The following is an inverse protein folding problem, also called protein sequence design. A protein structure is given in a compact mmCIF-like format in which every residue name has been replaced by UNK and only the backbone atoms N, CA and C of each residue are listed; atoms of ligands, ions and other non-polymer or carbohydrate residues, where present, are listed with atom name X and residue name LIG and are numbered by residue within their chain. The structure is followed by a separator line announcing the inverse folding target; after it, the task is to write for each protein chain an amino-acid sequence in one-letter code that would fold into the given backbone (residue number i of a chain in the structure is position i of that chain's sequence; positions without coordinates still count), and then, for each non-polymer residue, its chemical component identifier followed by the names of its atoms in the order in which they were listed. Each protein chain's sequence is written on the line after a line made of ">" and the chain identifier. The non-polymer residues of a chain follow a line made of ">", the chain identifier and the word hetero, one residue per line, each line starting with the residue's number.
data_IF_987026733129
#
_entry.id   IF_987026733129
#
_cell.length_a   1.000
_cell.length_b   1.000
_cell.length_c   1.000
_cell.angle_alpha   90.00
_cell.angle_beta   90.00
_cell.angle_gamma   90.00
#
_symmetry.space_group_name_H-M   'P 1'
#
loop_
_entity.id
_entity.type
_entity.pdbx_description
1 polymer ?
#
# COMPACT_ATOMS: atom_id res chain seq x y z
N UNK A 1 6.10 20.84 1.13
CA UNK A 1 5.39 19.52 1.49
C UNK A 1 4.10 19.17 1.15
N UNK A 2 3.35 20.08 1.21
CA UNK A 2 1.27 20.14 0.66
C UNK A 2 1.60 19.11 -0.53
N UNK A 3 2.68 19.59 -1.54
CA UNK A 3 2.56 19.26 -2.70
C UNK A 3 3.06 17.01 -2.86
N UNK A 4 4.10 17.29 -1.94
CA UNK A 4 3.87 15.67 -1.81
C UNK A 4 2.86 15.12 -1.62
N UNK A 5 2.15 15.89 -0.10
CA UNK A 5 0.95 14.80 0.46
C UNK A 5 -0.13 14.81 -0.47
N UNK A 6 -0.75 15.95 -1.54
CA UNK A 6 -1.91 15.43 -2.55
C UNK A 6 -0.92 14.54 -3.36
N UNK A 7 -0.26 14.32 -3.41
CA UNK A 7 0.44 13.34 -4.34
C UNK A 7 -0.08 12.06 -3.49
N UNK A 8 0.67 11.91 -2.71
CA UNK A 8 0.71 10.21 -1.71
C UNK A 8 -0.93 10.11 -1.87
N UNK A 9 -2.07 11.09 -1.68
CA UNK A 9 -3.36 10.74 -1.66
C UNK A 9 -3.97 10.69 -3.26
N UNK A 10 -3.90 10.94 -3.80
CA UNK A 10 -4.50 10.97 -5.13
C UNK A 10 -3.64 9.24 -5.91
N UNK A 11 -2.30 8.73 -5.53
CA UNK A 11 -1.82 7.54 -5.69
C UNK A 11 -2.46 6.56 -4.68
N UNK A 12 -2.89 6.73 -3.85
CA UNK A 12 -3.70 5.64 -2.77
C UNK A 12 -5.24 5.56 -3.21
N UNK A 13 -5.63 6.81 -3.57
CA UNK A 13 -7.20 6.47 -4.54
C UNK A 13 -6.92 5.83 -5.57
N UNK A 14 -5.71 5.99 -6.46
CA UNK A 14 -5.31 5.22 -7.49
C UNK A 14 -5.27 3.52 -7.63
N UNK A 15 -4.26 3.56 -6.17
CA UNK A 15 -4.19 2.35 -5.74
C UNK A 15 -5.53 1.29 -5.46
N UNK A 16 -5.94 2.13 -4.59
CA UNK A 16 -7.35 1.37 -3.99
C UNK A 16 -8.07 1.01 -5.41
N UNK A 17 -8.42 1.73 -6.66
CA UNK A 17 -8.92 1.79 -7.88
C UNK A 17 -8.17 0.31 -8.10
N UNK A 18 -7.00 0.16 -8.66
CA UNK A 18 -6.16 -0.56 -9.11
C UNK A 18 -6.02 -1.92 -8.86
N UNK A 19 -6.31 -1.97 -7.18
CA UNK A 19 -6.49 -3.03 -6.50
C UNK A 19 -7.68 -3.83 -6.42
N UNK A 20 -8.81 -2.59 -6.24
CA UNK A 20 -9.83 -3.59 -6.43
C UNK A 20 -10.38 -4.25 -8.36
N UNK A 21 -10.03 -3.44 -8.96
CA UNK A 21 -10.58 -4.03 -10.23
C UNK A 21 -9.77 -5.21 -10.32
N UNK A 22 -8.02 -5.59 -9.93
CA UNK A 22 -7.50 -6.62 -10.34
C UNK A 22 -8.29 -7.96 -9.29
N UNK A 23 -8.87 -7.52 -8.16
CA UNK A 23 -9.41 -8.25 -7.43
C UNK A 23 -10.85 -8.82 -7.50
N UNK A 24 -11.63 -8.17 -8.33
CA UNK A 24 -12.96 -8.33 -9.21
C UNK A 24 -12.63 -9.29 -10.61
N UNK A 25 -11.04 -8.62 -11.12
CA UNK A 25 -10.95 -9.42 -12.20
C UNK A 25 -10.63 -10.95 -12.08
N UNK A 26 -9.92 -10.87 -10.91
CA UNK A 26 -9.72 -12.41 -10.25
C UNK A 26 -10.79 -13.39 -9.64
N UNK A 27 -11.85 -12.85 -9.58
CA UNK A 27 -13.04 -13.36 -9.21
C UNK A 27 -13.81 -14.14 -10.27
N UNK A 28 -14.08 -12.59 -11.06
CA UNK A 28 -15.08 -13.06 -12.47
C UNK A 28 -14.38 -13.07 -14.01
N UNK A 29 -13.29 -13.32 -13.86
CA UNK A 29 -12.33 -13.44 -15.26
C UNK A 29 -12.96 -12.61 -16.68
N UNK A 30 -12.53 -10.82 -16.34
CA UNK A 30 -13.25 -10.36 -17.63
C UNK A 30 -11.95 -9.80 -17.77
N UNK A 31 -11.65 -9.11 -18.75
CA UNK A 31 -10.27 -8.32 -19.22
C UNK A 31 -10.64 -6.91 -18.87
N UNK A 32 -9.34 -6.04 -19.11
CA UNK A 32 -9.66 -4.17 -18.88
C UNK A 32 -8.74 -4.50 -19.73
N UNK A 33 -9.14 -3.52 -20.65
CA UNK A 33 -8.43 -2.49 -21.77
C UNK A 33 -7.80 -4.02 -22.44
N UNK A 34 -8.28 -4.82 -22.59
CA UNK A 34 -7.86 -5.97 -23.46
C UNK A 34 -6.09 -7.08 -22.41
N UNK A 35 -5.83 -6.04 -21.11
CA UNK A 35 -5.17 -6.99 -20.20
C UNK A 35 -5.78 -8.20 -19.93
N UNK A 36 -5.33 -9.42 -19.39
CA UNK A 36 -5.96 -10.74 -18.61
C UNK A 36 -5.96 -10.38 -17.62
N UNK A 37 -6.08 -10.76 -16.37
CA UNK A 37 -5.91 -10.78 -14.80
C UNK A 37 -4.67 -10.67 -14.28
N UNK A 38 -3.28 -11.66 -14.79
CA UNK A 38 -2.46 -11.84 -14.67
C UNK A 38 -1.40 -10.19 -14.99
N UNK A 39 -1.75 -9.74 -16.19
CA UNK A 39 -1.00 -8.36 -16.62
C UNK A 39 -1.42 -7.62 -15.99
N UNK A 40 -2.42 -7.38 -15.60
CA UNK A 40 -3.47 -5.80 -14.89
C UNK A 40 -3.04 -6.18 -13.44
N UNK A 41 -3.14 -7.37 -13.12
CA UNK A 41 -2.58 -7.24 -11.51
C UNK A 41 -1.14 -7.05 -11.26
N UNK A 42 0.05 -7.17 -12.71
CA UNK A 42 1.17 -7.01 -12.42
C UNK A 42 1.22 -5.45 -12.09
N UNK A 43 -0.07 -4.82 -13.37
CA UNK A 43 0.51 -2.91 -13.28
C UNK A 43 -0.05 -2.72 -11.93
N UNK A 44 -1.06 -3.42 -11.39
CA UNK A 44 -1.64 -2.69 -10.29
C UNK A 44 -0.73 -3.06 -8.61
N UNK A 45 -0.22 -4.07 -8.38
CA UNK A 45 1.32 -4.43 -7.75
C UNK A 45 2.70 -3.66 -7.77
N UNK A 46 2.96 -3.38 -8.99
CA UNK A 46 4.10 -2.20 -8.81
C UNK A 46 3.50 -0.81 -8.89
N UNK A 47 2.47 -0.15 -9.15
CA UNK A 47 1.52 1.02 -8.60
C UNK A 47 1.19 0.84 -7.51
N UNK A 48 0.85 -0.38 -6.91
CA UNK A 48 0.85 -0.13 -5.34
C UNK A 48 2.14 -0.06 -4.75
N UNK A 49 3.28 -0.97 -4.80
CA UNK A 49 4.79 -0.87 -4.11
C UNK A 49 5.50 0.86 -3.82
N UNK A 50 5.41 1.49 -5.32
CA UNK A 50 5.42 2.44 -5.40
C UNK A 50 4.64 3.80 -4.79
N UNK A 51 3.04 3.42 -4.59
CA UNK A 51 2.28 4.27 -3.89
C UNK A 51 3.21 3.93 -2.19
N UNK A 52 3.60 2.69 -1.74
CA UNK A 52 3.17 2.59 -0.23
C UNK A 52 4.94 3.68 -0.27
N UNK A 53 5.45 2.97 -1.17
CA UNK A 53 7.23 3.83 -1.15
C UNK A 53 7.08 4.94 -0.95
N UNK A 54 6.49 5.58 -1.52
CA UNK A 54 5.96 7.30 -1.92
C UNK A 54 5.89 7.65 -0.36
N UNK A 55 4.70 6.90 0.43
CA UNK A 55 4.11 7.34 1.61
C UNK A 55 5.04 6.91 2.92
N UNK A 56 5.63 5.97 2.54
CA UNK A 56 7.06 5.80 3.37
C UNK A 56 8.05 7.07 3.45
N UNK A 57 8.53 7.42 2.32
CA UNK A 57 9.23 8.72 2.09
C UNK A 57 8.67 9.94 2.68
N UNK A 58 7.69 10.11 2.39
CA UNK A 58 6.48 11.58 3.09
C UNK A 58 6.73 11.71 4.45
N UNK A 59 6.79 10.51 5.00
CA UNK A 59 6.56 10.46 6.76
C UNK A 59 7.66 10.32 6.93
N UNK A 60 9.04 10.05 6.48
CA UNK A 60 10.45 10.00 6.18
C UNK A 60 10.73 11.19 6.34
N UNK A 61 10.58 11.80 5.29
CA UNK A 61 10.79 13.58 4.94
C UNK A 61 10.34 14.57 5.89
N UNK A 62 8.91 14.61 6.27
CA UNK A 62 7.87 15.42 7.40
C UNK A 62 8.89 14.97 8.80
N UNK A 63 8.99 13.80 8.86
CA UNK A 63 9.61 13.54 10.60
C UNK A 63 11.11 14.30 10.25
N UNK A 64 11.96 14.14 9.31
CA UNK A 64 13.17 14.72 9.47
C UNK A 64 12.89 16.15 9.48
N UNK A 65 12.12 17.23 8.72
CA UNK A 65 11.69 18.45 8.69
C UNK A 65 11.42 18.56 10.68
N UNK A 66 10.50 18.07 10.97
CA UNK A 66 9.79 18.30 12.43
C UNK A 66 10.91 18.57 13.34
N UNK A 67 11.84 17.09 13.17
CA UNK A 67 12.92 17.20 14.32
C UNK A 67 14.18 18.54 14.04
N UNK A 68 14.05 19.02 12.85
CA UNK A 68 15.09 19.89 12.81
C UNK A 68 14.06 21.58 13.36
N UNK A 69 13.27 21.18 13.12
CA UNK A 69 12.54 22.39 13.55
C UNK A 69 12.07 22.65 14.97
N UNK A 70 12.28 21.59 15.51
CA UNK A 70 12.12 21.03 16.96
C UNK A 70 13.52 21.95 18.35
N UNK A 71 14.95 21.11 16.92
CA UNK A 71 16.58 21.80 17.27
C UNK A 71 16.43 23.09 17.10
N UNK A 72 15.83 23.73 15.79
CA UNK A 72 16.37 24.96 16.00
C UNK A 72 15.31 26.01 16.46
N UNK A 73 14.22 25.87 17.36
CA UNK A 73 13.34 27.13 17.98
C UNK A 73 12.60 25.89 18.52
N UNK A 74 12.14 26.47 20.27
CA UNK A 74 11.02 26.28 21.05
C UNK A 74 9.78 25.89 20.91
N UNK A 75 9.95 24.37 20.29
CA UNK A 75 8.85 23.49 20.03
C UNK A 75 8.60 22.43 20.89
N UNK A 76 7.26 21.61 21.84
CA UNK A 76 7.26 21.19 22.78
C UNK A 76 8.44 19.81 22.17
N UNK A 77 8.76 19.02 22.69
CA UNK A 77 9.65 17.88 22.46
C UNK A 77 8.16 16.37 22.59
N UNK A 78 7.70 16.75 23.22
CA UNK A 78 6.12 16.17 22.84
C UNK A 78 5.54 15.60 21.56
N UNK A 79 5.79 16.81 20.59
CA UNK A 79 5.31 16.85 18.68
C UNK A 79 6.03 16.21 18.55
N UNK A 80 7.25 15.58 18.76
CA UNK A 80 8.12 14.52 18.01
C UNK A 80 8.34 13.33 18.31
N UNK A 81 7.73 12.97 19.88
CA UNK A 81 7.13 12.08 20.56
C UNK A 81 6.07 11.13 19.81
N UNK A 82 5.12 12.12 19.72
CA UNK A 82 3.77 11.81 18.89
C UNK A 82 4.06 11.18 17.54
N UNK A 83 4.94 11.97 16.74
CA UNK A 83 5.19 11.66 15.15
C UNK A 83 5.85 10.63 15.22
N UNK A 84 7.17 10.35 16.40
CA UNK A 84 7.67 9.26 16.21
C UNK A 84 6.56 7.59 16.70
N UNK A 85 6.00 7.78 17.24
CA UNK A 85 5.02 6.89 17.81
C UNK A 85 4.06 6.70 16.81
N UNK A 86 4.01 7.29 15.94
CA UNK A 86 2.74 7.21 14.48
C UNK A 86 3.88 6.41 13.59
N UNK A 87 5.10 6.65 13.35
CA UNK A 87 5.83 6.13 12.78
C UNK A 87 6.28 4.58 12.89
N UNK A 88 6.02 4.32 14.36
CA UNK A 88 6.34 3.34 14.78
C UNK A 88 5.16 2.23 14.60
N UNK A 89 4.28 3.06 14.47
CA UNK A 89 2.98 1.76 14.45
C UNK A 89 2.88 1.56 13.03
N UNK A 90 3.06 2.45 12.24
CA UNK A 90 2.46 2.61 10.55
C UNK A 90 3.57 1.59 9.86
N UNK A 91 4.98 1.94 9.98
CA UNK A 91 5.60 1.68 8.98
C UNK A 91 5.66 -0.25 8.70
N UNK A 92 5.71 -0.88 10.05
CA UNK A 92 5.56 -2.07 10.08
C UNK A 92 4.02 -2.96 9.81
N UNK A 93 2.88 -1.94 9.65
CA UNK A 93 1.80 -2.34 8.88
C UNK A 93 2.09 -2.07 7.27
N UNK A 94 2.24 -1.43 6.92
CA UNK A 94 2.78 -0.68 5.48
C UNK A 94 3.75 -2.06 5.01
N UNK A 95 4.60 -2.06 5.28
CA UNK A 95 5.50 -3.15 5.30
C UNK A 95 4.60 -4.61 5.10
N UNK A 96 4.35 -5.07 5.91
CA UNK A 96 3.45 -6.43 6.16
C UNK A 96 2.44 -5.86 4.80
N UNK A 97 1.93 -5.35 4.97
CA UNK A 97 0.96 -4.68 3.79
C UNK A 97 1.59 -5.18 2.23
N UNK A 98 2.72 -4.87 2.12
CA UNK A 98 3.61 -4.79 0.77
C UNK A 98 4.07 -6.35 0.69
N UNK A 99 4.25 -6.99 2.04
CA UNK A 99 4.49 -8.68 1.50
C UNK A 99 3.13 -9.63 1.67
N UNK A 100 2.34 -8.84 2.32
CA UNK A 100 1.08 -9.47 1.71
C UNK A 100 0.55 -9.67 0.27
N UNK A 101 0.79 -8.30 -0.29
CA UNK A 101 0.01 -8.07 -1.48
C UNK A 101 1.46 -8.94 -3.01
N UNK A 102 2.43 -8.97 -2.33
CA UNK A 102 3.80 -8.94 -3.22
C UNK A 102 3.81 -10.57 -3.16
N UNK A 103 3.21 -11.83 -2.02
CA UNK A 103 2.85 -13.08 -1.64
C UNK A 103 1.67 -12.81 -2.67
N UNK A 104 0.66 -12.58 -2.62
CA UNK A 104 -0.74 -12.99 -3.41
C UNK A 104 0.03 -12.76 -5.13
N UNK A 105 0.11 -11.73 -5.32
CA UNK A 105 0.67 -11.47 -6.95
C UNK A 105 1.86 -12.89 -6.94
N UNK A 106 2.56 -13.66 -6.78
CA UNK A 106 3.56 -14.67 -7.23
C UNK A 106 2.66 -15.69 -6.73
N UNK A 107 1.80 -16.05 -5.79
CA UNK A 107 0.66 -17.02 -5.91
C UNK A 107 0.17 -17.05 -6.90
N UNK A 108 -0.40 -15.78 -7.95
CA UNK A 108 -1.25 -15.69 -8.92
C UNK A 108 -0.73 -16.59 -10.14
N UNK A 109 0.75 -16.08 -10.09
CA UNK A 109 1.29 -17.10 -11.25
C UNK A 109 1.25 -18.59 -10.75
N UNK A 110 0.88 -19.10 -9.44
CA UNK A 110 1.38 -20.61 -9.21
C UNK A 110 -0.32 -20.92 -9.50
N UNK A 111 -1.23 -20.43 -9.47
CA UNK A 111 -2.45 -20.71 -9.54
C UNK A 111 -2.77 -21.21 -11.32
N UNK A 112 -2.01 -19.85 -12.25
CA UNK A 112 -1.99 -19.93 -13.31
C UNK A 112 -1.11 -21.32 -13.91
N UNK A 113 -0.06 -21.57 -13.06
CA UNK A 113 -0.32 -23.20 -13.84
C UNK A 113 -0.52 -24.30 -12.81
N UNK A 114 -1.53 -24.19 -12.56
CA UNK A 114 -2.43 -25.49 -12.12
C UNK A 114 -1.48 -26.02 -10.48
N UNK A 115 -0.81 -25.16 -10.00
CA UNK A 115 0.04 -25.69 -8.69
C UNK A 115 -0.74 -25.11 -6.99
N UNK A 116 -1.85 -24.58 -7.42
CA UNK A 116 -2.36 -23.94 -6.21
C UNK A 116 -3.56 -23.66 -6.86
N UNK A 117 -4.64 -23.49 -5.90
CA UNK A 117 -6.45 -23.50 -5.97
C UNK A 117 -6.68 -21.93 -5.55
N UNK A 118 -7.26 -21.61 -6.86
CA UNK A 118 -8.19 -20.82 -7.15
C UNK A 118 -8.54 -19.98 -5.52
N UNK A 119 -9.38 -20.99 -4.86
CA UNK A 119 -10.06 -20.03 -3.87
C UNK A 119 -9.15 -19.75 -2.86
N UNK A 120 -7.82 -20.56 -2.63
CA UNK A 120 -7.24 -20.41 -1.66
C UNK A 120 -6.10 -18.74 -1.73
N UNK A 121 -5.88 -18.57 -3.35
CA UNK A 121 -5.55 -17.24 -3.35
C UNK A 121 -6.22 -16.15 -3.16
N UNK A 122 -7.79 -16.20 -4.04
CA UNK A 122 -8.89 -15.66 -3.52
C UNK A 122 -8.51 -14.84 -1.96
N UNK A 123 -8.87 -15.80 -1.16
CA UNK A 123 -9.01 -15.65 0.28
C UNK A 123 -7.27 -15.10 0.79
N UNK A 124 -6.56 -15.05 0.96
CA UNK A 124 -5.04 -14.65 0.66
C UNK A 124 -5.19 -13.52 -0.06
N UNK A 125 -5.86 -12.84 -0.71
CA UNK A 125 -6.26 -11.42 -1.36
C UNK A 125 -6.85 -11.04 -0.57
N UNK A 126 -8.18 -11.49 -0.21
CA UNK A 126 -9.16 -10.86 0.77
C UNK A 126 -8.39 -10.63 1.97
N UNK A 127 -7.70 -11.21 2.75
CA UNK A 127 -7.19 -10.55 3.56
C UNK A 127 -6.10 -9.60 3.30
N UNK A 128 -5.68 -9.64 2.24
CA UNK A 128 -4.47 -8.68 2.08
C UNK A 128 -5.36 -7.04 1.89
N UNK A 129 -6.31 -7.22 0.88
CA UNK A 129 -6.75 -5.75 0.82
C UNK A 129 -7.61 -5.79 1.75
N UNK A 130 -7.61 -6.38 2.79
CA UNK A 130 -8.45 -5.94 3.98
C UNK A 130 -7.42 -5.31 4.91
N UNK A 131 -6.68 -5.58 5.00
CA UNK A 131 -5.39 -5.34 6.02
C UNK A 131 -4.77 -3.97 4.90
N UNK A 132 -5.19 -3.65 3.95
CA UNK A 132 -4.45 -2.39 2.82
C UNK A 132 -5.38 -1.39 3.28
N UNK A 133 -6.75 -1.67 3.51
CA UNK A 133 -7.77 -0.22 3.64
C UNK A 133 -7.84 -0.17 5.25
N UNK A 134 -6.89 -1.58 6.24
CA UNK A 134 -6.61 -0.78 7.70
C UNK A 134 -5.52 0.08 7.65
N UNK A 135 -3.97 -0.03 6.68
CA UNK A 135 -3.25 0.49 6.40
C UNK A 135 -3.41 1.68 6.34
N UNK A 136 -4.70 2.12 5.35
CA UNK A 136 -4.95 3.34 4.49
C UNK A 136 -6.02 4.21 5.60
N UNK A 137 -6.76 3.76 6.29
CA UNK A 137 -7.37 4.16 7.43
C UNK A 137 -6.54 4.73 8.34
N UNK A 138 -5.05 4.16 8.90
CA UNK A 138 -3.97 4.13 10.08
C UNK A 138 -3.67 5.07 9.23
N UNK A 139 -3.03 5.50 8.06
CA UNK A 139 -2.26 6.61 7.47
C UNK A 139 -3.28 8.80 7.66
N UNK A 140 -4.81 8.17 8.04
CA UNK A 140 -5.04 9.30 8.28
C UNK A 140 -5.59 9.37 9.88
#
# INVERSE_FOLDING_TARGET
>A
MWGLMIICYLFMAATFILLTLTGLQGYFQFNIIQANHPQFALLSVIFYMLTETLIMFYFIGSGTAIKKTIQTGSMNANLYDNVKKTKMKLFPHLTLNMVFIGVVFILGGAVQTGRLAGWMHGLLFDLAFIHFLYTAFLQH
#
